data_IF_837848836819
#
_entry.id   IF_837848836819
#
_cell.length_a   1.000
_cell.length_b   1.000
_cell.length_c   1.000
_cell.angle_alpha   90.00
_cell.angle_beta   90.00
_cell.angle_gamma   90.00
#
_symmetry.space_group_name_H-M   'P 1'
#
loop_
_entity.id
_entity.type
_entity.pdbx_description
1 polymer ?
#
# COMPACT_ATOMS: atom_id res chain seq x y z
N UNK A 1 8.61 -23.14 -4.98
CA UNK A 1 7.93 -22.42 -5.68
C UNK A 1 8.92 -21.31 -6.25
N UNK A 2 9.27 -20.78 -7.85
CA UNK A 2 9.65 -20.83 -8.82
C UNK A 2 9.22 -18.57 -8.16
N UNK A 3 10.60 -17.77 -8.77
CA UNK A 3 10.02 -16.48 -9.08
C UNK A 3 9.14 -16.17 -9.57
N UNK A 4 9.01 -16.74 -10.68
CA UNK A 4 8.72 -16.35 -11.78
C UNK A 4 6.28 -17.22 -11.65
N UNK A 5 6.61 -18.17 -10.88
CA UNK A 5 4.99 -18.46 -9.98
C UNK A 5 4.80 -17.40 -8.84
N UNK A 6 5.86 -16.94 -8.16
CA UNK A 6 5.58 -15.86 -7.19
C UNK A 6 4.78 -14.84 -7.79
N UNK A 7 5.23 -14.02 -8.98
CA UNK A 7 5.00 -12.78 -9.90
C UNK A 7 3.44 -13.26 -10.02
N UNK A 8 3.27 -14.33 -10.72
CA UNK A 8 1.93 -14.61 -11.35
C UNK A 8 0.79 -14.26 -10.30
N UNK A 9 1.11 -15.20 -9.02
CA UNK A 9 0.60 -14.73 -7.75
C UNK A 9 0.44 -13.38 -7.46
N UNK A 10 1.05 -13.18 -7.50
CA UNK A 10 1.57 -11.43 -7.00
C UNK A 10 0.60 -10.68 -8.06
N UNK A 11 0.75 -10.88 -9.29
CA UNK A 11 -0.49 -10.24 -10.70
C UNK A 11 -2.40 -10.34 -10.55
N UNK A 12 -2.24 -12.16 -10.70
CA UNK A 12 -3.54 -12.35 -10.37
C UNK A 12 -4.35 -11.22 -9.16
N UNK A 13 -3.93 -11.52 -8.02
CA UNK A 13 -4.36 -11.35 -7.09
C UNK A 13 -4.25 -9.40 -6.85
N UNK A 14 -3.06 -8.71 -7.55
CA UNK A 14 -3.13 -7.03 -7.54
C UNK A 14 -4.10 -6.79 -8.61
N UNK A 15 -4.67 -7.66 -9.64
CA UNK A 15 -5.98 -7.40 -10.15
C UNK A 15 -7.36 -7.53 -9.54
N UNK A 16 -8.06 -8.09 -8.67
CA UNK A 16 -8.88 -8.04 -7.98
C UNK A 16 -8.71 -7.12 -6.82
N UNK A 17 -7.11 -6.54 -6.55
CA UNK A 17 -7.31 -5.27 -5.62
C UNK A 17 -7.46 -4.14 -6.14
N UNK A 18 -7.28 -3.93 -7.26
CA UNK A 18 -7.74 -2.97 -8.27
C UNK A 18 -9.21 -2.35 -8.55
N UNK A 19 -9.95 -3.77 -8.92
CA UNK A 19 -11.49 -3.35 -9.12
C UNK A 19 -11.96 -3.36 -7.26
N UNK A 20 -11.83 -3.83 -6.65
CA UNK A 20 -12.41 -3.94 -5.01
C UNK A 20 -11.65 -2.37 -4.51
N UNK A 21 -10.40 -1.51 -4.78
CA UNK A 21 -10.17 -0.16 -4.86
C UNK A 21 -10.97 0.84 -5.11
N UNK A 22 -11.15 0.42 -6.68
CA UNK A 22 -12.31 1.52 -7.84
C UNK A 22 -13.60 1.14 -7.21
N UNK A 23 -13.96 -0.08 -6.83
CA UNK A 23 -15.61 0.23 -6.39
C UNK A 23 -15.39 0.84 -4.80
N UNK A 24 -14.82 0.70 -3.95
CA UNK A 24 -14.84 1.29 -2.53
C UNK A 24 -14.45 3.07 -2.81
N UNK A 25 -13.59 3.52 -3.74
CA UNK A 25 -13.15 4.77 -4.36
C UNK A 25 -14.30 5.54 -4.51
N UNK A 26 -15.45 5.00 -5.82
CA UNK A 26 -16.65 4.95 -5.89
C UNK A 26 -17.75 5.23 -4.81
N UNK A 27 -17.61 4.30 -4.09
CA UNK A 27 -18.59 4.16 -3.18
C UNK A 27 -18.78 5.70 -1.88
N UNK A 28 -17.59 5.52 -1.49
CA UNK A 28 -16.65 7.01 -0.71
C UNK A 28 -16.56 8.21 -1.23
N UNK A 29 -16.70 8.54 -2.67
CA UNK A 29 -16.67 9.58 -3.11
C UNK A 29 -18.45 9.74 -2.96
N UNK A 30 -18.90 8.59 -3.35
CA UNK A 30 -20.62 9.02 -3.56
C UNK A 30 -21.28 9.06 -2.05
N UNK A 31 -20.54 8.41 -0.75
CA UNK A 31 -20.92 8.89 0.19
C UNK A 31 -20.62 10.24 0.94
N UNK A 32 -19.13 10.63 0.62
CA UNK A 32 -18.80 11.93 1.27
C UNK A 32 -19.44 13.04 0.30
N UNK A 33 -20.22 13.36 -0.79
CA UNK A 33 -20.79 14.02 -1.36
C UNK A 33 -22.06 13.77 -0.82
N UNK A 34 -22.56 12.88 -0.40
CA UNK A 34 -23.94 13.05 -0.02
C UNK A 34 -23.95 13.48 1.36
N UNK A 35 -22.81 13.50 2.25
CA UNK A 35 -22.72 13.62 3.70
C UNK A 35 -22.17 15.47 3.48
N UNK A 36 -21.78 16.04 2.09
CA UNK A 36 -21.56 17.33 1.88
C UNK A 36 -22.78 18.36 1.72
N UNK A 37 -23.72 17.58 0.92
CA UNK A 37 -24.59 18.17 0.35
C UNK A 37 -25.71 18.70 1.30
N UNK A 38 -25.65 17.45 2.65
CA UNK A 38 -26.83 17.66 3.68
C UNK A 38 -26.08 18.63 4.53
N UNK A 39 -25.02 19.32 4.65
CA UNK A 39 -24.62 20.12 5.26
C UNK A 39 -24.23 19.20 6.59
N UNK A 40 -23.77 18.07 6.53
CA UNK A 40 -22.97 17.70 7.59
C UNK A 40 -21.64 18.09 7.71
N UNK A 41 -21.22 18.17 9.21
CA UNK A 41 -20.23 19.00 9.37
C UNK A 41 -18.75 17.98 8.97
N UNK A 42 -17.84 19.46 7.90
CA UNK A 42 -16.85 18.84 7.58
C UNK A 42 -16.11 18.01 8.13
N UNK A 43 -15.74 17.44 9.02
CA UNK A 43 -14.84 16.75 10.00
C UNK A 43 -15.22 15.30 9.94
N UNK A 44 -16.92 15.01 9.36
CA UNK A 44 -17.65 13.65 9.10
C UNK A 44 -17.33 13.46 8.21
N UNK A 45 -17.22 13.90 6.88
CA UNK A 45 -17.41 14.03 5.61
C UNK A 45 -15.75 13.37 5.55
N UNK A 46 -14.90 14.22 5.70
CA UNK A 46 -13.26 13.98 6.14
C UNK A 46 -13.14 12.37 6.81
N UNK A 47 -13.53 12.45 8.27
CA UNK A 47 -13.62 10.99 8.49
C UNK A 47 -14.29 9.62 7.57
N UNK A 48 -15.30 10.00 6.97
CA UNK A 48 -15.93 9.06 6.24
C UNK A 48 -14.85 9.11 4.24
N UNK A 49 -14.58 9.95 4.52
CA UNK A 49 -13.75 9.82 3.32
C UNK A 49 -12.42 9.43 3.55
N UNK A 50 -11.85 9.40 4.54
CA UNK A 50 -10.23 8.77 5.21
C UNK A 50 -10.54 7.10 5.48
N UNK A 51 -11.53 6.79 5.63
CA UNK A 51 -12.01 5.48 5.92
C UNK A 51 -12.26 4.58 4.85
N UNK A 52 -12.64 5.31 3.94
CA UNK A 52 -13.11 4.87 2.46
C UNK A 52 -12.19 5.06 1.85
N UNK A 53 -11.02 5.28 1.92
CA UNK A 53 -9.41 5.23 1.58
C UNK A 53 -8.38 4.37 2.25
N UNK A 54 -8.29 4.56 3.38
CA UNK A 54 -7.50 3.70 4.55
C UNK A 54 -7.83 2.40 4.12
N UNK A 55 -9.32 1.97 3.72
CA UNK A 55 -9.55 0.73 4.55
C UNK A 55 -9.73 -0.15 3.49
N UNK A 56 -9.29 0.29 2.14
CA UNK A 56 -9.25 -0.95 0.90
C UNK A 56 -7.70 -0.76 0.75
N UNK A 57 -6.76 0.55 1.03
CA UNK A 57 -5.54 0.06 0.53
C UNK A 57 -4.45 -0.53 1.82
N UNK A 58 -5.52 -0.24 3.35
CA UNK A 58 -4.72 -1.40 4.04
C UNK A 58 -5.46 -2.90 4.01
N UNK A 59 -6.51 -2.86 3.60
CA UNK A 59 -7.00 -4.42 2.92
C UNK A 59 -5.91 -5.07 1.77
N UNK A 60 -5.75 -4.54 0.93
CA UNK A 60 -4.62 -4.66 -0.42
C UNK A 60 -3.38 -5.13 0.05
N UNK A 61 -2.82 -3.93 1.38
CA UNK A 61 -0.86 -4.33 1.81
C UNK A 61 -1.69 -5.59 2.59
N UNK A 62 -2.42 -5.49 3.67
CA UNK A 62 -2.89 -6.55 4.60
C UNK A 62 -2.57 -8.72 3.47
N UNK A 63 -3.75 -8.33 2.72
CA UNK A 63 -3.60 -9.55 1.68
C UNK A 63 -2.39 -9.50 0.64
N UNK A 64 -1.48 -8.66 0.61
CA UNK A 64 -0.52 -9.37 0.07
C UNK A 64 0.60 -9.45 0.71
N UNK A 65 0.79 -9.03 2.36
CA UNK A 65 1.29 -9.66 3.25
C UNK A 65 1.43 -10.79 3.73
N UNK A 66 0.06 -11.38 3.64
CA UNK A 66 -0.72 -12.47 3.81
C UNK A 66 0.07 -13.80 2.12
N UNK A 67 0.19 -13.12 1.21
CA UNK A 67 0.36 -13.61 0.18
C UNK A 67 2.13 -14.22 0.41
N UNK A 68 2.83 -13.03 0.51
CA UNK A 68 4.43 -13.03 0.77
C UNK A 68 4.17 -13.82 1.58
N UNK A 69 3.96 -14.39 2.94
CA UNK A 69 4.01 -15.59 4.04
C UNK A 69 3.82 -17.06 3.61
N UNK A 70 3.07 -16.99 2.36
CA UNK A 70 3.04 -18.40 1.83
C UNK A 70 4.25 -18.60 0.96
N UNK A 71 4.89 -17.83 0.59
CA UNK A 71 6.02 -17.96 -0.78
C UNK A 71 7.31 -18.76 0.08
N UNK A 72 7.50 -18.33 1.39
CA UNK A 72 8.72 -19.34 2.38
C UNK A 72 7.71 -20.05 4.10
N UNK A 73 8.34 -20.89 4.61
CA UNK A 73 8.47 -21.43 5.37
C UNK A 73 8.88 -20.49 6.84
N UNK A 74 10.28 -20.30 6.67
CA UNK A 74 11.44 -19.77 7.38
C UNK A 74 10.52 -18.68 8.45
N UNK A 75 11.09 -19.00 9.68
CA UNK A 75 10.31 -17.98 10.93
C UNK A 75 11.07 -16.30 10.65
N UNK A 76 12.36 -16.50 10.32
CA UNK A 76 12.94 -15.21 9.59
C UNK A 76 12.84 -14.61 8.67
N UNK A 77 12.10 -15.10 7.33
CA UNK A 77 11.08 -14.75 6.18
C UNK A 77 9.96 -14.02 6.80
N UNK A 78 9.21 -14.96 7.58
CA UNK A 78 7.70 -14.38 8.01
C UNK A 78 7.92 -13.81 8.74
N UNK A 79 9.06 -13.20 9.59
CA UNK A 79 9.14 -12.12 10.96
C UNK A 79 9.59 -10.66 9.61
N UNK A 80 10.24 -10.92 8.85
CA UNK A 80 10.21 -9.98 7.96
C UNK A 80 9.14 -9.31 7.13
N UNK A 81 8.83 -10.38 7.10
CA UNK A 81 7.54 -9.83 5.97
C UNK A 81 6.29 -9.19 6.67
N UNK A 82 6.09 -9.96 7.86
CA UNK A 82 4.97 -9.02 8.31
C UNK A 82 5.68 -8.40 9.65
N UNK A 83 6.77 -7.94 9.31
CA UNK A 83 7.16 -6.32 9.88
C UNK A 83 7.34 -5.51 8.57
N UNK A 84 7.23 -5.82 7.69
CA UNK A 84 7.29 -5.22 6.34
C UNK A 84 5.44 -4.63 6.54
N UNK A 85 4.70 -5.74 6.25
CA UNK A 85 3.25 -5.55 6.64
C UNK A 85 2.73 -4.81 7.54
N UNK A 86 3.24 -5.17 8.63
CA UNK A 86 2.89 -3.52 9.71
C UNK A 86 3.67 -2.66 9.28
N UNK A 87 4.19 -2.30 8.89
CA UNK A 87 5.22 -0.98 8.50
C UNK A 87 4.13 0.12 7.51
N UNK A 88 3.73 -0.98 6.64
CA UNK A 88 2.85 -0.14 5.54
C UNK A 88 1.62 0.08 6.35
N UNK A 89 0.58 -0.56 6.82
CA UNK A 89 -0.32 -0.53 7.39
C UNK A 89 -0.15 0.83 8.54
N UNK A 90 0.97 0.69 9.21
CA UNK A 90 1.13 1.98 10.46
C UNK A 90 1.58 3.19 9.63
N UNK A 91 2.49 3.12 8.69
CA UNK A 91 2.74 4.18 7.73
C UNK A 91 1.55 4.72 6.98
N UNK A 92 0.21 3.82 6.43
CA UNK A 92 -1.04 4.18 5.97
C UNK A 92 -1.65 4.99 7.12
N UNK A 93 -2.44 4.47 7.71
CA UNK A 93 -2.80 4.78 9.24
C UNK A 93 -2.34 6.00 9.66
N UNK A 94 -0.78 6.15 9.72
CA UNK A 94 -0.28 7.17 10.32
C UNK A 94 -0.03 8.62 9.46
N UNK A 95 -0.26 8.55 8.46
CA UNK A 95 -0.08 9.49 7.30
C UNK A 95 -1.69 10.23 7.32
N UNK A 96 -2.35 9.44 7.22
CA UNK A 96 -3.82 9.59 7.15
C UNK A 96 -3.94 10.42 8.58
N UNK A 97 -3.76 10.35 9.84
CA UNK A 97 -4.11 10.68 10.84
C UNK A 97 -3.31 12.07 11.07
N UNK A 98 -2.18 11.79 10.47
CA UNK A 98 -1.23 13.27 10.15
C UNK A 98 -1.75 14.19 9.30
N UNK A 99 -2.63 13.73 8.19
CA UNK A 99 -3.38 14.81 7.51
C UNK A 99 -4.64 15.29 8.08
N UNK A 100 -5.27 14.32 9.19
CA UNK A 100 -6.75 15.09 9.83
C UNK A 100 -6.27 15.84 11.02
N UNK A 101 -4.66 16.08 11.84
CA UNK A 101 -4.21 16.55 12.21
C UNK A 101 -4.29 18.17 11.76
N UNK A 102 -3.60 18.23 10.67
CA UNK A 102 -3.36 19.25 9.65
C UNK A 102 -4.57 20.02 9.39
N UNK A 103 -5.23 19.14 8.65
CA UNK A 103 -6.76 19.42 8.41
C UNK A 103 -7.36 20.55 9.34
N UNK A 104 -7.46 19.66 10.93
CA UNK A 104 -8.34 20.09 11.73
C UNK A 104 -7.27 21.59 12.37
N UNK A 105 -6.30 22.02 12.16
CA UNK A 105 -5.24 23.36 12.41
C UNK A 105 -4.52 22.70 13.75
N UNK A 106 -5.06 21.75 13.92
CA UNK A 106 -3.29 21.26 15.13
C UNK A 106 -2.40 21.30 15.15
N UNK A 107 -1.64 20.86 13.74
CA UNK A 107 -0.66 21.23 13.19
C UNK A 107 -0.34 21.93 11.86
N UNK A 108 0.84 22.65 11.89
CA UNK A 108 1.11 23.71 11.37
C UNK A 108 1.74 23.34 9.85
N UNK A 109 1.52 23.69 8.61
CA UNK A 109 2.30 23.30 7.58
C UNK A 109 3.39 22.63 7.33
N UNK A 110 4.23 23.33 8.03
CA UNK A 110 5.84 23.58 8.41
C UNK A 110 6.00 22.28 8.71
N UNK A 111 5.74 22.06 10.13
CA UNK A 111 5.53 20.66 11.07
C UNK A 111 4.60 19.60 10.29
N UNK A 112 3.87 19.97 9.21
CA UNK A 112 3.18 18.53 8.31
C UNK A 112 4.50 18.23 7.19
N UNK A 113 4.42 18.73 6.61
CA UNK A 113 5.48 18.73 5.82
C UNK A 113 6.82 18.66 5.58
N UNK A 114 7.29 19.25 6.81
CA UNK A 114 8.83 17.94 7.33
C UNK A 114 8.62 16.33 7.73
N UNK A 115 7.57 16.62 8.73
CA UNK A 115 6.88 15.10 9.03
C UNK A 115 6.76 14.19 7.92
N UNK A 116 6.18 14.58 6.52
CA UNK A 116 5.90 13.69 5.97
C UNK A 116 7.18 13.77 5.03
N UNK A 117 7.86 14.59 4.79
CA UNK A 117 9.23 14.18 3.62
C UNK A 117 10.22 13.28 4.75
N UNK A 118 10.44 13.40 5.77
CA UNK A 118 10.74 12.46 6.84
C UNK A 118 10.62 11.66 7.08
N UNK A 119 9.30 11.08 7.45
CA UNK A 119 8.83 9.73 6.91
C UNK A 119 8.87 9.17 5.48
N UNK A 120 8.74 9.48 4.29
CA UNK A 120 8.50 9.37 3.35
C UNK A 120 10.17 8.48 3.08
N UNK A 121 10.95 9.49 3.50
CA UNK A 121 12.23 9.41 3.53
C UNK A 121 13.14 8.09 4.01
N UNK A 122 12.63 7.69 5.56
CA UNK A 122 12.49 6.90 6.19
C UNK A 122 12.43 5.74 6.01
N UNK A 123 11.17 5.60 5.28
CA UNK A 123 10.05 4.68 4.49
C UNK A 123 10.60 3.81 3.72
N UNK A 124 11.15 5.09 2.64
CA UNK A 124 12.43 4.00 1.48
C UNK A 124 13.65 3.06 2.13
N UNK A 125 14.26 4.14 3.22
CA UNK A 125 15.68 3.37 3.78
C UNK A 125 14.84 1.84 4.07
N UNK A 126 14.10 2.00 5.27
CA UNK A 126 13.86 0.78 5.80
C UNK A 126 13.30 -0.33 4.58
N UNK A 127 12.56 0.05 3.81
CA UNK A 127 11.91 -0.85 2.80
C UNK A 127 13.22 -1.39 1.89
N UNK A 128 14.30 -0.21 1.38
CA UNK A 128 15.61 -0.68 0.99
C UNK A 128 16.22 -2.30 2.18
N UNK A 129 16.34 -1.79 3.04
CA UNK A 129 16.93 -2.55 4.17
C UNK A 129 16.26 -3.98 4.24
N UNK A 130 14.93 -3.95 4.32
CA UNK A 130 14.19 -5.38 4.88
C UNK A 130 13.87 -5.88 3.46
N UNK A 131 14.21 -5.23 1.95
CA UNK A 131 14.21 -6.08 0.67
C UNK A 131 15.59 -6.61 0.60
N UNK A 132 16.63 -6.11 0.91
CA UNK A 132 18.19 -6.62 1.14
C UNK A 132 17.88 -7.89 2.26
N UNK A 133 17.19 -7.89 3.17
CA UNK A 133 17.09 -8.80 4.22
C UNK A 133 16.44 -10.20 3.94
N UNK A 134 15.31 -9.75 2.97
CA UNK A 134 14.70 -11.17 2.18
C UNK A 134 15.23 -11.72 1.24
N UNK A 135 16.12 -11.38 0.66
CA UNK A 135 17.11 -11.49 -0.91
C UNK A 135 17.76 -12.61 -0.04
N UNK A 136 18.96 -11.70 0.99
CA UNK A 136 19.53 -12.70 2.19
C UNK A 136 19.19 -13.68 2.38
N UNK A 137 18.07 -14.19 2.59
CA UNK A 137 17.18 -15.34 3.31
C UNK A 137 16.25 -16.22 2.51
N UNK A 138 16.04 -15.51 0.98
CA UNK A 138 15.42 -16.56 -0.30
C UNK A 138 15.60 -15.49 -1.45
N UNK A 139 16.51 -16.07 -2.10
CA UNK A 139 16.83 -15.47 -3.49
C UNK A 139 15.60 -15.62 -4.11
N UNK A 140 15.13 -16.21 -4.12
CA UNK A 140 13.57 -16.32 -5.22
C UNK A 140 12.54 -15.13 -4.26
N UNK A 141 12.80 -14.50 -3.47
CA UNK A 141 12.30 -13.63 -3.26
C UNK A 141 11.87 -12.20 -4.08
N UNK A 142 10.57 -11.94 -4.59
CA UNK A 142 9.98 -11.12 -5.13
C UNK A 142 9.64 -9.14 -4.82
N UNK A 143 10.75 -8.71 -5.17
CA UNK A 143 10.56 -7.39 -4.73
C UNK A 143 9.56 -6.54 -5.42
N UNK A 144 9.26 -5.38 -4.73
CA UNK A 144 8.46 -4.78 -5.82
C UNK A 144 8.71 -3.59 -6.66
N UNK A 145 10.29 -3.73 -6.91
CA UNK A 145 10.89 -2.70 -7.99
C UNK A 145 10.63 -3.83 -9.23
N UNK A 146 11.04 -5.71 -8.96
CA UNK A 146 10.89 -6.44 -9.67
C UNK A 146 9.58 -6.69 -10.67
N UNK A 147 8.70 -6.55 -9.77
CA UNK A 147 7.27 -6.52 -10.47
C UNK A 147 7.02 -5.43 -11.76
N UNK A 148 7.26 -4.07 -10.90
CA UNK A 148 7.30 -2.97 -11.78
C UNK A 148 7.94 -3.26 -13.23
N UNK A 149 9.09 -3.69 -13.32
CA UNK A 149 10.27 -4.01 -14.28
C UNK A 149 9.30 -4.80 -15.33
N UNK A 150 9.10 -6.41 -14.22
CA UNK A 150 8.25 -7.17 -14.97
C UNK A 150 7.19 -6.94 -15.77
N UNK A 151 6.22 -6.11 -15.48
CA UNK A 151 5.15 -5.75 -16.28
C UNK A 151 5.68 -4.68 -17.27
N UNK A 152 6.50 -3.61 -17.30
CA UNK A 152 7.42 -2.84 -18.43
C UNK A 152 7.61 -3.91 -19.62
N UNK A 153 8.29 -5.74 -18.98
CA UNK A 153 8.63 -6.34 -20.02
C UNK A 153 7.60 -6.59 -20.91
N UNK A 154 6.86 -7.37 -20.03
CA UNK A 154 5.31 -7.98 -20.83
C UNK A 154 4.43 -7.46 -21.22
N UNK A 155 4.76 -5.98 -21.04
CA UNK A 155 3.83 -4.47 -22.02
C UNK A 155 4.74 -4.21 -23.46
N UNK A 156 5.74 -4.46 -23.20
CA UNK A 156 6.87 -3.99 -24.28
C UNK A 156 6.40 -5.90 -25.24
N UNK A 157 6.57 -6.85 -25.05
CA UNK A 157 6.53 -7.95 -25.65
C UNK A 157 5.57 -8.08 -26.23
N UNK A 158 4.07 -7.74 -25.32
CA UNK A 158 2.54 -7.48 -26.18
C UNK A 158 2.48 -6.47 -27.35
N UNK A 159 3.29 -5.28 -27.11
CA UNK A 159 3.32 -4.41 -28.58
C UNK A 159 4.34 -4.86 -29.40
N UNK A 160 4.97 -6.02 -29.36
CA UNK A 160 6.67 -6.50 -30.61
C UNK A 160 5.66 -7.54 -31.04
N UNK A 161 5.07 -8.24 -30.48
CA UNK A 161 4.12 -9.27 -31.06
C UNK A 161 2.41 -8.89 -32.05
N UNK A 162 1.91 -7.39 -31.55
CA UNK A 162 1.32 -7.02 -32.30
C UNK A 162 1.81 -6.11 -33.64
#
# INVERSE_FOLDING_TARGET
>A
MTREERIEQLYLRNRTGIVMLLVTFLSGLAGGLWFFSKGAYEQIAAFVFFFIVAFPLGFVAWRKTWTLLTFNEDKRYRRWIRFKGLLNLVLLFGMMGMMSLFASGFVPLSLFTSTVVSLAIGYLFIEMVVDRRLIQIDDEHVVDSLLGLTKRERMKRHWEEE
#
